data_IF_667789830584
#
_entry.id   IF_667789830584
#
_cell.length_a   1.000
_cell.length_b   1.000
_cell.length_c   1.000
_cell.angle_alpha   90.00
_cell.angle_beta   90.00
_cell.angle_gamma   90.00
#
_symmetry.space_group_name_H-M   'P 1'
#
loop_
_entity.id
_entity.type
_entity.pdbx_description
1 polymer ?
#
# COMPACT_ATOMS: atom_id res chain seq x y z
N UNK A 1 -4.19 -16.75 -22.44
CA UNK A 1 -4.01 -15.58 -22.87
C UNK A 1 -4.85 -14.34 -22.52
N UNK A 2 -4.68 -12.88 -22.69
CA UNK A 2 -5.80 -11.99 -22.61
C UNK A 2 -5.00 -10.95 -23.25
N UNK A 3 -6.01 -10.44 -23.75
CA UNK A 3 -6.13 -9.09 -24.86
C UNK A 3 -6.96 -7.96 -24.08
N UNK A 4 -6.35 -6.71 -24.47
CA UNK A 4 -7.00 -5.47 -23.66
C UNK A 4 -6.57 -4.34 -24.87
N UNK A 5 -7.88 -3.08 -25.11
CA UNK A 5 -7.64 -2.13 -26.02
C UNK A 5 -7.51 -0.97 -24.90
N UNK A 6 -6.20 -0.70 -25.33
CA UNK A 6 -5.61 0.85 -24.23
C UNK A 6 -7.18 2.06 -24.62
N UNK A 7 -7.68 2.74 -24.09
CA UNK A 7 -8.73 3.63 -24.26
C UNK A 7 -7.99 5.23 -24.04
N UNK A 8 -6.73 5.02 -23.25
CA UNK A 8 -6.51 6.40 -23.20
C UNK A 8 -4.98 6.61 -23.14
N UNK A 9 -4.41 7.64 -23.25
CA UNK A 9 -2.36 7.56 -23.16
C UNK A 9 -2.35 7.83 -21.87
N UNK A 10 -1.61 6.53 -21.86
CA UNK A 10 -0.84 6.34 -20.39
C UNK A 10 0.16 5.73 -20.17
N UNK A 11 1.06 5.10 -19.13
CA UNK A 11 1.58 3.97 -19.44
C UNK A 11 1.82 2.69 -19.00
N UNK A 12 1.88 1.89 -19.44
CA UNK A 12 1.30 -0.01 -19.59
C UNK A 12 1.13 -0.58 -18.00
N UNK A 13 2.15 -0.02 -17.35
CA UNK A 13 1.91 -0.41 -15.42
C UNK A 13 0.24 0.10 -15.13
N UNK A 14 -0.04 1.52 -15.56
CA UNK A 14 -1.15 1.98 -14.79
C UNK A 14 -2.71 1.36 -15.60
N UNK A 15 -2.09 1.56 -16.84
CA UNK A 15 -3.11 0.93 -17.75
C UNK A 15 -3.19 -0.66 -17.26
N UNK A 16 -2.20 -1.53 -16.81
CA UNK A 16 -2.85 -2.88 -16.02
C UNK A 16 -3.15 -2.98 -14.78
N UNK A 17 -3.20 -1.97 -13.85
CA UNK A 17 -3.44 -2.28 -12.80
C UNK A 17 -5.01 -1.64 -12.73
N UNK A 18 -5.40 -0.81 -13.52
CA UNK A 18 -7.00 -0.41 -13.86
C UNK A 18 -7.53 -1.34 -14.49
N UNK A 19 -7.00 -1.58 -15.41
CA UNK A 19 -7.63 -3.20 -16.88
C UNK A 19 -7.91 -4.62 -15.95
N UNK A 20 -6.54 -5.08 -15.66
CA UNK A 20 -6.12 -6.15 -15.30
C UNK A 20 -5.79 -6.69 -14.05
N UNK A 21 -6.21 -7.07 -12.89
CA UNK A 21 -5.74 -7.15 -11.73
C UNK A 21 -4.67 -8.11 -11.89
N UNK A 22 -5.15 -9.24 -12.06
CA UNK A 22 -4.18 -10.85 -12.20
C UNK A 22 -3.01 -10.16 -13.06
N UNK A 23 -2.79 -9.38 -13.49
CA UNK A 23 -1.40 -9.69 -14.80
C UNK A 23 -0.91 -8.18 -13.67
N UNK A 24 -1.26 -7.61 -12.95
CA UNK A 24 -0.54 -6.06 -12.11
C UNK A 24 0.01 -6.76 -11.01
N UNK A 25 -0.50 -8.16 -10.32
CA UNK A 25 -0.10 -8.83 -9.41
C UNK A 25 0.95 -9.56 -9.86
N UNK A 26 1.26 -9.99 -10.72
CA UNK A 26 2.17 -10.52 -11.29
C UNK A 26 3.83 -9.25 -12.02
N UNK A 27 2.98 -8.52 -12.91
CA UNK A 27 3.48 -7.54 -13.65
C UNK A 27 5.31 -7.35 -13.48
N UNK A 28 5.77 -7.37 -12.56
CA UNK A 28 7.40 -7.28 -12.90
C UNK A 28 7.72 -8.36 -13.23
N UNK A 29 7.03 -10.14 -13.08
CA UNK A 29 7.35 -10.99 -13.49
C UNK A 29 7.29 -11.03 -15.24
N UNK A 30 6.42 -10.86 -15.43
CA UNK A 30 6.09 -10.78 -17.03
C UNK A 30 6.52 -9.92 -17.96
N UNK A 31 6.83 -8.58 -17.30
CA UNK A 31 7.88 -8.19 -17.87
C UNK A 31 8.99 -8.39 -18.15
N UNK A 32 9.99 -8.92 -17.17
CA UNK A 32 10.90 -9.76 -16.80
C UNK A 32 11.00 -10.99 -17.83
N UNK A 33 9.94 -11.76 -18.22
CA UNK A 33 9.89 -12.83 -18.90
C UNK A 33 9.93 -12.75 -20.66
N UNK A 34 8.97 -11.15 -20.50
CA UNK A 34 8.50 -10.95 -21.73
C UNK A 34 7.00 -11.27 -22.22
N UNK A 35 6.46 -11.66 -21.12
CA UNK A 35 5.25 -12.33 -21.13
C UNK A 35 4.12 -11.01 -21.36
N UNK A 36 4.20 -9.56 -21.94
CA UNK A 36 4.01 -8.66 -22.20
C UNK A 36 3.98 -8.48 -23.59
N UNK A 37 2.83 -8.30 -24.53
CA UNK A 37 3.27 -7.35 -25.72
C UNK A 37 2.26 -6.09 -26.12
N UNK A 38 2.97 -5.34 -26.52
CA UNK A 38 2.21 -3.81 -27.15
C UNK A 38 2.08 -4.16 -28.19
N UNK A 39 0.58 -4.19 -28.85
CA UNK A 39 1.14 -4.11 -30.63
C UNK A 39 1.70 -5.17 -31.39
N UNK A 40 1.98 -6.74 -30.45
CA UNK A 40 2.54 -7.96 -30.90
C UNK A 40 3.67 -7.76 -30.39
N UNK A 41 4.65 -6.87 -30.24
CA UNK A 41 5.92 -6.58 -30.09
C UNK A 41 6.12 -6.95 -28.52
N UNK A 42 6.81 -7.56 -28.52
CA UNK A 42 7.67 -8.10 -26.65
C UNK A 42 8.03 -6.83 -26.02
N UNK A 43 7.45 -6.20 -24.74
CA UNK A 43 8.26 -5.44 -23.80
C UNK A 43 8.49 -5.82 -22.32
N UNK A 44 9.66 -5.29 -22.24
CA UNK A 44 10.68 -5.76 -20.84
C UNK A 44 10.94 -4.85 -19.57
N UNK A 45 9.62 -3.76 -20.43
CA UNK A 45 9.89 -2.44 -19.62
C UNK A 45 8.42 -1.70 -19.47
N UNK A 46 8.85 -1.03 -18.23
CA UNK A 46 7.38 -0.06 -18.09
C UNK A 46 7.32 0.67 -19.51
N UNK A 47 6.52 0.79 -20.60
CA UNK A 47 6.87 2.25 -21.49
C UNK A 47 5.11 2.64 -21.56
N UNK A 48 5.20 4.11 -22.58
CA UNK A 48 4.12 4.80 -22.78
C UNK A 48 3.10 4.03 -23.83
N UNK A 49 1.99 4.02 -23.69
CA UNK A 49 0.99 3.27 -24.38
C UNK A 49 -0.10 4.32 -24.94
N UNK A 50 -0.49 3.92 -25.87
CA UNK A 50 -1.39 5.36 -26.42
C UNK A 50 -3.25 4.76 -26.91
N UNK A 51 -4.07 5.06 -26.84
CA UNK A 51 -5.25 5.02 -26.89
C UNK A 51 -5.24 4.73 -28.30
N UNK A 52 -5.80 2.95 -28.44
CA UNK A 52 -6.03 2.24 -29.51
C UNK A 52 -4.98 1.17 -29.38
N UNK A 53 -3.81 1.32 -28.90
CA UNK A 53 -3.00 0.08 -28.53
C UNK A 53 -3.43 -0.95 -28.20
N UNK A 54 -3.19 -2.46 -28.32
CA UNK A 54 -3.73 -3.75 -27.95
C UNK A 54 -2.23 -4.19 -27.17
N UNK A 55 -2.98 -4.52 -25.58
CA UNK A 55 -2.05 -5.39 -24.90
C UNK A 55 -1.91 -6.75 -24.77
N UNK A 56 -1.31 -7.36 -25.24
CA UNK A 56 -1.52 -8.77 -24.84
C UNK A 56 -0.95 -9.42 -23.12
N UNK A 57 -1.29 -10.31 -22.59
CA UNK A 57 -0.77 -10.93 -21.24
C UNK A 57 -0.96 -12.43 -21.64
N UNK A 58 0.55 -12.96 -21.31
CA UNK A 58 0.76 -14.67 -21.18
C UNK A 58 1.00 -14.78 -19.58
N UNK A 59 -0.56 -14.80 -19.27
CA UNK A 59 -0.33 -15.26 -17.92
C UNK A 59 -1.02 -17.41 -17.36
N UNK A 60 -0.10 -17.68 -16.88
CA UNK A 60 -0.41 -18.60 -16.22
C UNK A 60 -1.95 -19.48 -15.26
N UNK A 61 -2.05 -20.62 -15.31
CA UNK A 61 -3.60 -20.59 -14.71
C UNK A 61 -3.07 -20.75 -13.32
N UNK A 62 -2.03 -20.40 -12.52
CA UNK A 62 -1.93 -20.26 -11.04
C UNK A 62 -1.58 -19.08 -10.88
N UNK A 63 -1.49 -18.13 -12.20
CA UNK A 63 -1.38 -16.49 -12.12
C UNK A 63 -2.41 -15.56 -11.93
N UNK A 64 -3.37 -16.60 -12.44
CA UNK A 64 -4.73 -15.96 -12.82
C UNK A 64 -5.29 -16.30 -11.90
N UNK A 65 -5.09 -17.68 -10.89
CA UNK A 65 -5.67 -18.06 -9.78
C UNK A 65 -5.15 -17.52 -8.57
N UNK A 66 -3.91 -16.96 -8.74
CA UNK A 66 -3.44 -15.73 -7.29
C UNK A 66 -4.54 -14.70 -6.92
N UNK A 67 -4.67 -15.12 -5.70
CA UNK A 67 -5.46 -14.09 -4.58
C UNK A 67 -4.61 -12.57 -4.44
N UNK A 68 -5.15 -11.45 -4.46
CA UNK A 68 -5.38 -10.07 -4.21
C UNK A 68 -5.17 -10.25 -2.72
N UNK A 69 -6.44 -10.56 -1.96
CA UNK A 69 -6.85 -10.23 -0.80
C UNK A 69 -7.12 -11.11 0.26
N UNK A 70 -7.78 -11.21 0.96
CA UNK A 70 -8.71 -11.63 2.08
C UNK A 70 -10.10 -11.01 2.68
N UNK A 71 -11.10 -11.47 2.53
CA UNK A 71 -12.22 -10.87 2.68
C UNK A 71 -11.88 -10.65 4.09
N UNK A 72 -12.51 -10.03 5.20
CA UNK A 72 -12.31 -9.91 6.89
C UNK A 72 -13.92 -9.22 6.98
N UNK A 73 -14.56 -8.80 6.22
CA UNK A 73 -15.54 -8.05 6.70
C UNK A 73 -16.90 -7.18 5.59
N UNK A 74 -17.74 -7.91 5.73
CA UNK A 74 -18.66 -7.19 4.87
C UNK A 74 -20.23 -6.95 5.13
N UNK A 75 -20.56 -6.06 5.03
CA UNK A 75 -21.93 -5.67 5.12
C UNK A 75 -22.60 -4.83 3.87
N UNK A 76 -23.84 -4.29 3.96
CA UNK A 76 -24.15 -3.57 3.22
C UNK A 76 -24.15 -2.01 2.80
N UNK A 77 -22.96 -1.65 3.71
CA UNK A 77 -22.19 -0.28 3.42
C UNK A 77 -20.91 -0.17 3.29
N UNK A 78 -20.87 -1.28 3.66
CA UNK A 78 -18.54 -1.80 3.90
C UNK A 78 -17.92 -3.04 3.61
N UNK A 79 -16.92 -3.28 2.65
CA UNK A 79 -16.17 -4.01 2.69
C UNK A 79 -14.68 -3.96 3.35
N UNK A 80 -14.27 -4.66 4.01
CA UNK A 80 -13.07 -4.46 4.91
C UNK A 80 -11.78 -5.87 3.73
N UNK A 81 -11.19 -5.51 3.11
CA UNK A 81 -10.12 -6.16 2.31
C UNK A 81 -9.20 -6.29 3.15
N UNK A 82 -7.93 -7.58 3.23
CA UNK A 82 -7.04 -8.07 3.45
C UNK A 82 -6.02 -7.69 2.95
N UNK A 83 -5.40 -6.74 2.31
CA UNK A 83 -4.66 -6.68 0.79
C UNK A 83 -3.31 -7.62 1.32
N UNK A 84 -3.00 -8.20 -0.01
CA UNK A 84 -1.81 -8.98 -0.09
C UNK A 84 -0.45 -8.48 -0.79
N UNK A 85 0.82 -8.37 0.14
CA UNK A 85 1.75 -7.39 -0.85
C UNK A 85 2.06 -7.59 -2.29
N UNK A 86 2.64 -6.46 -2.60
CA UNK A 86 2.73 -6.72 -4.48
C UNK A 86 1.33 -6.61 -5.10
N UNK A 87 -0.15 -6.22 -4.37
CA UNK A 87 -1.26 -5.75 -4.86
C UNK A 87 -0.98 -4.45 -5.12
N UNK A 88 -1.57 -3.53 -5.89
CA UNK A 88 -1.99 -2.10 -5.96
C UNK A 88 -3.48 -1.89 -5.01
N UNK A 89 -3.51 -0.95 -4.99
CA UNK A 89 -4.82 -0.47 -4.41
C UNK A 89 -5.42 -0.08 -5.83
N UNK A 90 -5.33 0.42 -6.83
CA UNK A 90 -6.08 0.52 -8.16
C UNK A 90 -6.71 -0.73 -8.33
N UNK A 91 -5.65 -1.99 -8.66
CA UNK A 91 -6.13 -3.28 -9.15
C UNK A 91 -6.75 -3.85 -8.32
N UNK A 92 -7.00 -3.88 -6.70
CA UNK A 92 -7.35 -4.31 -6.19
C UNK A 92 -9.04 -3.63 -5.96
N UNK A 93 -8.99 -2.34 -6.34
CA UNK A 93 -10.41 -1.84 -6.52
C UNK A 93 -11.06 -2.08 -8.08
N UNK A 94 -9.82 -2.22 -8.61
CA UNK A 94 -10.57 -2.73 -10.15
C UNK A 94 -11.49 -4.07 -9.73
N UNK A 95 -10.63 -4.77 -9.05
CA UNK A 95 -11.10 -6.60 -9.00
C UNK A 95 -12.42 -6.32 -8.01
N UNK A 96 -12.39 -5.32 -7.08
CA UNK A 96 -13.68 -5.82 -6.40
C UNK A 96 -14.96 -4.50 -6.55
N UNK A 97 -14.15 -4.11 -8.01
CA UNK A 97 -15.54 -3.12 -8.70
C UNK A 97 -16.88 -3.80 -8.89
N UNK A 98 -16.75 -5.13 -9.37
CA UNK A 98 -17.99 -5.64 -9.65
C UNK A 98 -18.55 -6.60 -8.29
N UNK A 99 -18.18 -5.87 -7.24
CA UNK A 99 -19.03 -6.13 -6.42
C UNK A 99 -19.46 -4.80 -5.43
N UNK A 100 -19.83 -4.08 -6.61
CA UNK A 100 -20.03 -2.64 -6.09
C UNK A 100 -19.04 -1.57 -5.02
N UNK A 101 -18.19 -2.60 -4.72
CA UNK A 101 -17.19 -1.70 -3.94
C UNK A 101 -16.54 -0.65 -4.35
N UNK A 102 -16.45 0.47 -3.97
CA UNK A 102 -15.93 2.05 -3.85
C UNK A 102 -14.64 1.95 -3.13
N UNK A 103 -13.87 2.81 -3.58
CA UNK A 103 -12.47 2.99 -2.89
C UNK A 103 -12.61 4.47 -1.82
N UNK A 104 -11.80 3.78 -1.16
CA UNK A 104 -12.32 5.44 -0.03
C UNK A 104 -10.12 5.90 0.40
N UNK A 105 -9.53 4.59 0.60
CA UNK A 105 -8.22 5.07 1.24
C UNK A 105 -7.16 3.97 0.31
N UNK A 106 -6.14 4.61 0.47
CA UNK A 106 -5.14 3.19 -0.55
C UNK A 106 -4.02 3.36 0.80
N UNK A 107 -3.60 1.96 0.15
CA UNK A 107 -2.17 1.29 0.80
C UNK A 107 -0.83 1.69 -0.56
N UNK A 108 0.15 1.23 -0.11
CA UNK A 108 0.97 0.84 -0.83
C UNK A 108 1.08 -0.03 -1.79
N UNK A 109 1.83 -0.66 -2.51
CA UNK A 109 1.49 -1.75 -3.86
C UNK A 109 2.11 -2.93 -2.73
N UNK A 110 3.26 -3.16 -2.02
CA UNK A 110 4.24 -3.69 -1.14
C UNK A 110 3.60 -3.78 0.24
N UNK A 111 2.95 -2.91 0.83
CA UNK A 111 1.95 -2.45 2.16
C UNK A 111 0.88 -3.71 2.14
N UNK A 112 0.95 -4.86 3.09
CA UNK A 112 -0.01 -5.60 3.38
C UNK A 112 -1.11 -4.80 3.89
N UNK A 113 -1.97 -6.14 4.58
CA UNK A 113 -3.18 -5.37 5.63
C UNK A 113 -4.33 -4.86 5.14
N UNK A 114 -4.96 -3.92 5.77
CA UNK A 114 -6.47 -3.75 6.02
C UNK A 114 -6.15 -2.58 5.24
N UNK A 115 -7.16 -2.82 3.94
CA UNK A 115 -7.82 -1.64 3.60
C UNK A 115 -9.67 -1.24 3.57
N UNK A 116 -10.41 -0.68 3.76
CA UNK A 116 -11.59 -0.01 3.85
C UNK A 116 -11.96 0.13 2.34
N UNK A 117 -13.13 -0.41 2.08
CA UNK A 117 -13.89 0.10 0.72
C UNK A 117 -15.67 0.23 1.31
N UNK A 118 -15.98 1.35 0.57
CA UNK A 118 -17.59 1.61 0.62
C UNK A 118 -18.40 0.88 -0.18
N UNK A 119 -19.44 0.35 -0.19
CA UNK A 119 -20.57 -0.76 -1.53
C UNK A 119 -21.75 0.49 -1.69
N UNK A 120 -21.80 2.15 -0.73
CA UNK A 120 -22.77 2.88 -1.50
C UNK A 120 -22.51 4.37 -1.42
N UNK A 121 -22.64 5.03 -2.34
CA UNK A 121 -22.27 6.36 -2.08
C UNK A 121 -21.98 7.10 -0.91
N UNK A 122 -23.12 6.74 -0.13
CA UNK A 122 -23.44 7.65 1.04
C UNK A 122 -22.42 7.05 2.01
N UNK A 123 -22.08 5.59 2.20
CA UNK A 123 -21.29 5.23 2.90
C UNK A 123 -19.19 5.21 2.45
N UNK A 124 -19.03 5.91 1.34
CA UNK A 124 -18.15 6.28 0.73
C UNK A 124 -18.14 7.63 1.21
N UNK A 125 -19.04 8.48 1.20
CA UNK A 125 -18.76 10.17 1.52
C UNK A 125 -18.66 9.82 3.36
N UNK A 126 -19.42 9.25 4.19
CA UNK A 126 -18.96 9.00 5.46
C UNK A 126 -17.39 8.80 5.67
N UNK A 127 -16.88 7.18 5.07
CA UNK A 127 -15.91 7.04 5.64
C UNK A 127 -14.45 7.76 4.74
N UNK A 128 -14.98 8.59 3.68
CA UNK A 128 -13.84 9.70 2.88
C UNK A 128 -13.90 10.90 4.93
N UNK A 129 -14.79 11.28 5.13
CA UNK A 129 -15.07 11.81 6.12
C UNK A 129 -14.30 11.74 7.22
N UNK A 130 -14.56 10.08 7.49
CA UNK A 130 -14.15 9.78 8.78
C UNK A 130 -12.31 9.46 8.89
N UNK A 131 -11.99 8.99 7.27
CA UNK A 131 -10.26 9.24 7.19
C UNK A 131 -9.82 10.18 7.56
N UNK A 132 -10.28 11.37 7.03
CA UNK A 132 -10.17 12.84 6.81
C UNK A 132 -10.10 13.81 8.24
N UNK A 133 -11.22 13.38 8.88
CA UNK A 133 -10.82 13.63 10.60
C UNK A 133 -10.21 13.07 10.98
N UNK A 134 -9.87 11.92 10.79
CA UNK A 134 -9.14 10.85 11.60
C UNK A 134 -9.67 9.92 12.86
N UNK A 135 -10.71 9.91 12.29
CA UNK A 135 -12.13 9.27 13.15
C UNK A 135 -11.80 7.82 13.02
N UNK A 136 -10.89 7.52 12.24
CA UNK A 136 -10.24 5.99 12.19
C UNK A 136 -9.13 5.63 12.54
N UNK A 137 -8.59 5.08 13.28
CA UNK A 137 -7.15 4.69 13.99
C UNK A 137 -6.69 3.85 13.21
N UNK A 138 -5.68 4.12 12.70
CA UNK A 138 -4.50 3.34 11.64
C UNK A 138 -3.69 3.16 12.55
N UNK A 139 -3.33 1.50 12.88
CA UNK A 139 -2.18 0.91 13.44
C UNK A 139 -1.63 0.17 12.33
N UNK A 140 -0.24 0.21 12.39
CA UNK A 140 0.59 -0.30 11.30
C UNK A 140 1.70 -0.95 12.04
N UNK A 141 2.45 -2.28 11.57
CA UNK A 141 3.37 -3.01 11.94
C UNK A 141 4.33 -3.22 11.10
N UNK A 142 5.40 -3.18 11.46
CA UNK A 142 6.97 -3.28 10.68
C UNK A 142 7.96 -4.12 10.91
N UNK A 143 8.90 -4.48 10.15
CA UNK A 143 10.00 -4.58 10.69
C UNK A 143 10.79 -3.59 10.53
N UNK A 144 11.74 -3.27 11.35
CA UNK A 144 12.81 -1.72 10.93
C UNK A 144 14.04 -1.99 11.24
N UNK A 145 15.20 -1.17 11.05
CA UNK A 145 16.59 -1.25 11.51
C UNK A 145 16.46 -0.73 12.64
N UNK A 146 17.25 -1.17 13.76
CA UNK A 146 16.66 -0.74 15.45
C UNK A 146 18.32 0.28 15.61
N UNK A 147 17.86 0.98 15.07
CA UNK A 147 18.33 2.58 15.67
C UNK A 147 17.74 3.37 16.26
N UNK A 148 16.28 3.07 16.64
CA UNK A 148 15.66 3.58 17.83
C UNK A 148 16.36 4.09 19.06
N UNK A 149 16.13 5.28 19.70
CA UNK A 149 16.96 6.17 20.55
C UNK A 149 15.77 5.89 21.57
N UNK A 150 14.61 5.48 21.75
CA UNK A 150 13.61 5.80 22.63
C UNK A 150 12.91 4.68 22.54
N UNK A 151 11.83 3.61 23.14
CA UNK A 151 11.02 2.73 22.63
C UNK A 151 9.42 3.40 22.13
N UNK A 152 9.40 4.60 22.43
CA UNK A 152 8.25 4.89 21.89
C UNK A 152 8.08 6.72 22.24
N UNK A 153 8.08 6.92 20.67
CA UNK A 153 7.71 8.48 20.27
C UNK A 153 6.93 8.52 19.45
N UNK A 154 6.27 10.20 19.88
CA UNK A 154 5.49 10.30 18.85
C UNK A 154 6.78 11.59 17.40
N UNK A 155 6.67 11.37 16.77
CA UNK A 155 7.47 12.23 15.57
C UNK A 155 6.42 13.19 15.03
N UNK A 156 7.43 14.61 15.00
CA UNK A 156 6.50 15.31 13.92
C UNK A 156 7.72 15.53 13.06
N UNK A 157 7.24 15.93 11.57
CA UNK A 157 8.08 16.49 10.33
C UNK A 157 7.42 17.08 9.32
N UNK A 158 7.84 17.45 8.45
CA UNK A 158 7.37 18.28 7.41
C UNK A 158 7.48 17.24 6.14
N UNK A 159 6.26 16.49 4.97
CA UNK A 159 6.61 15.98 3.95
C UNK A 159 6.63 16.96 2.87
N UNK A 160 7.28 16.83 1.34
CA UNK A 160 7.37 17.11 0.25
C UNK A 160 7.25 16.34 -1.03
N UNK A 161 6.64 16.06 -2.19
CA UNK A 161 6.19 14.69 -2.76
C UNK A 161 7.01 15.40 -3.93
N UNK A 162 8.25 14.79 -4.23
CA UNK A 162 8.76 15.07 -5.82
C UNK A 162 7.50 14.63 -7.20
N UNK A 163 7.24 15.37 -7.53
CA UNK A 163 6.25 14.94 -8.79
C UNK A 163 6.58 14.01 -10.08
N UNK A 164 7.68 14.15 -10.11
CA UNK A 164 8.45 13.44 -11.20
C UNK A 164 9.07 12.14 -10.97
N UNK A 165 9.51 11.61 -9.79
CA UNK A 165 9.75 10.57 -9.14
C UNK A 165 9.13 10.23 -8.16
N UNK A 166 8.10 10.57 -7.45
CA UNK A 166 6.86 9.90 -7.06
C UNK A 166 7.43 9.48 -5.45
N UNK A 167 8.36 10.32 -5.31
CA UNK A 167 8.86 10.13 -3.60
C UNK A 167 9.02 11.30 -3.23
N UNK A 168 9.37 11.27 -1.50
CA UNK A 168 8.51 11.81 -0.44
C UNK A 168 10.03 12.23 -0.01
N UNK A 169 9.91 13.31 0.78
CA UNK A 169 11.25 13.99 0.93
C UNK A 169 10.37 14.50 2.83
N UNK A 170 11.14 14.07 3.88
CA UNK A 170 11.08 14.64 5.08
C UNK A 170 11.87 15.78 5.17
N UNK A 171 11.25 17.07 6.07
CA UNK A 171 12.22 17.74 6.32
C UNK A 171 11.73 18.44 7.70
N UNK A 172 12.69 18.50 9.00
CA UNK A 172 12.93 19.25 10.35
C UNK A 172 11.91 20.18 10.40
N UNK A 173 11.39 21.31 9.58
CA UNK A 173 10.72 22.49 9.80
C UNK A 173 9.76 22.39 8.57
N UNK A 174 8.88 23.28 9.17
CA UNK A 174 7.05 23.71 8.17
C UNK A 174 8.22 24.75 6.72
N UNK A 175 7.66 24.82 5.45
CA UNK A 175 7.82 25.68 4.37
C UNK A 175 6.47 25.57 3.87
N UNK A 176 6.30 26.76 3.35
CA UNK A 176 5.00 27.12 2.14
C UNK A 176 4.60 25.59 1.37
N UNK A 177 5.37 24.69 1.15
CA UNK A 177 5.36 23.61 0.27
C UNK A 177 5.52 22.18 0.78
N UNK A 178 5.31 22.14 1.98
CA UNK A 178 5.58 20.93 2.81
C UNK A 178 4.41 20.97 3.93
N UNK A 179 3.70 19.18 3.78
CA UNK A 179 2.52 19.11 4.80
C UNK A 179 3.29 18.33 6.26
N UNK A 180 2.66 19.40 7.13
CA UNK A 180 2.97 18.45 8.50
C UNK A 180 2.55 17.02 8.54
N UNK A 181 3.36 16.40 9.35
CA UNK A 181 3.05 14.88 9.68
C UNK A 181 2.84 14.52 10.76
N UNK A 182 2.48 13.69 11.22
CA UNK A 182 2.16 12.92 12.41
C UNK A 182 2.76 11.72 12.44
N UNK A 183 3.87 10.97 13.18
CA UNK A 183 3.37 9.68 12.89
C UNK A 183 4.46 9.11 14.34
N UNK A 184 3.33 8.46 15.25
CA UNK A 184 3.57 7.99 16.33
C UNK A 184 4.63 6.30 16.23
N UNK A 185 5.09 6.02 17.03
CA UNK A 185 6.06 4.64 17.27
C UNK A 185 6.33 3.97 18.42
N UNK A 186 6.59 2.49 18.52
CA UNK A 186 6.30 2.17 19.58
C UNK A 186 7.18 0.85 19.25
N UNK A 187 8.39 0.10 19.79
CA UNK A 187 8.95 -0.66 19.84
C UNK A 187 8.64 -1.75 20.82
N UNK A 188 8.40 -2.89 20.52
CA UNK A 188 7.58 -4.21 20.45
C UNK A 188 8.64 -4.95 20.97
N UNK A 189 9.44 -5.17 20.11
CA UNK A 189 10.75 -6.09 20.43
C UNK A 189 11.72 -6.11 19.43
N UNK A 190 13.03 -6.37 20.24
CA UNK A 190 14.25 -6.18 19.28
C UNK A 190 15.16 -7.79 18.88
N UNK A 191 15.49 -7.69 17.43
CA UNK A 191 16.16 -8.99 17.49
C UNK A 191 17.39 -8.48 17.19
N UNK A 192 18.78 -8.53 17.56
CA UNK A 192 19.92 -7.75 16.77
C UNK A 192 19.80 -6.40 16.27
N UNK A 193 19.77 -6.11 15.05
CA UNK A 193 19.88 -4.99 14.18
C UNK A 193 18.93 -4.59 13.38
N UNK A 194 17.64 -5.72 14.32
CA UNK A 194 16.07 -5.16 13.87
C UNK A 194 15.10 -5.10 14.72
N UNK A 195 14.72 -4.13 14.53
CA UNK A 195 13.10 -4.20 15.42
C UNK A 195 11.87 -4.50 14.66
N UNK A 196 11.30 -5.35 15.70
CA UNK A 196 9.74 -4.63 15.24
C UNK A 196 8.58 -3.77 16.02
N UNK A 197 8.08 -2.95 15.12
CA UNK A 197 7.58 -1.62 15.29
C UNK A 197 6.14 -1.36 15.31
N UNK A 198 5.68 -1.34 16.38
CA UNK A 198 4.19 -0.78 16.04
C UNK A 198 3.98 0.88 15.63
N UNK A 199 3.35 1.28 14.60
CA UNK A 199 3.42 2.32 13.83
C UNK A 199 1.70 3.08 14.28
N UNK A 200 1.69 3.85 14.74
CA UNK A 200 0.17 4.83 15.01
C UNK A 200 0.43 6.07 14.07
N UNK A 201 -0.70 6.03 12.98
CA UNK A 201 -0.37 7.44 12.01
C UNK A 201 -1.37 8.27 12.15
N UNK A 202 -0.83 9.55 12.99
CA UNK A 202 -2.03 10.62 13.07
C UNK A 202 -2.49 11.58 11.83
N UNK A 203 -1.53 11.08 10.95
CA UNK A 203 -1.56 12.15 9.23
C UNK A 203 -1.34 10.38 8.62
N UNK A 204 -2.09 10.48 7.39
CA UNK A 204 -2.32 9.08 5.97
C UNK A 204 -1.43 10.12 4.66
N UNK A 205 0.05 10.51 4.49
CA UNK A 205 0.52 10.48 3.17
C UNK A 205 1.06 9.65 2.48
N UNK A 206 1.32 9.94 1.39
CA UNK A 206 2.15 8.66 0.79
C UNK A 206 3.74 8.61 1.21
N UNK A 207 3.66 7.20 1.45
CA UNK A 207 4.92 7.02 1.92
C UNK A 207 5.26 7.29 2.73
N UNK A 208 4.42 7.96 3.88
CA UNK A 208 4.60 8.42 5.34
C UNK A 208 5.35 7.94 6.17
N UNK A 209 5.06 6.08 6.93
CA UNK A 209 5.82 6.04 7.52
C UNK A 209 7.18 5.54 7.02
N UNK A 210 7.31 4.74 5.66
CA UNK A 210 8.51 4.38 5.04
C UNK A 210 9.68 5.81 4.99
N UNK A 211 9.37 6.67 4.65
CA UNK A 211 10.17 7.85 4.59
C UNK A 211 10.06 8.48 5.58
N UNK A 212 9.30 8.60 7.30
CA UNK A 212 9.67 9.32 8.09
C UNK A 212 10.48 8.18 8.97
N UNK A 213 10.38 6.82 9.25
CA UNK A 213 11.39 6.09 9.81
C UNK A 213 12.93 5.89 9.10
N UNK A 214 12.93 5.88 7.41
CA UNK A 214 13.96 6.56 6.94
C UNK A 214 14.69 7.55 7.68
N UNK A 215 13.81 8.77 7.78
CA UNK A 215 14.19 10.24 7.85
C UNK A 215 15.02 10.24 9.62
N UNK A 216 14.80 9.40 10.63
CA UNK A 216 15.16 9.11 11.35
C UNK A 216 16.25 7.79 11.92
N UNK A 217 16.89 7.11 10.97
CA UNK A 217 17.69 6.37 10.69
C UNK A 217 17.52 4.59 11.11
N UNK A 218 15.64 5.08 11.35
CA UNK A 218 15.08 3.08 11.48
C UNK A 218 14.59 2.76 10.25
N UNK A 219 14.88 2.85 9.28
CA UNK A 219 14.16 2.37 7.57
C UNK A 219 13.91 1.20 7.65
N UNK A 220 12.36 0.54 6.94
CA UNK A 220 11.50 -0.35 7.10
C UNK A 220 12.60 -1.26 6.55
N UNK A 221 12.74 -2.81 6.77
CA UNK A 221 13.31 -4.14 6.25
C UNK A 221 12.66 -3.91 4.54
N UNK A 222 13.72 -4.39 4.17
CA UNK A 222 12.96 -4.45 2.66
C UNK A 222 12.31 -3.41 1.52
N UNK A 223 12.56 -2.26 2.59
CA UNK A 223 12.00 -1.31 1.59
C UNK A 223 12.95 -0.61 0.43
N UNK A 224 12.60 -0.80 -0.96
CA UNK A 224 13.23 -0.37 -2.06
C UNK A 224 13.29 0.95 -2.38
N UNK A 225 12.96 1.98 -1.30
CA UNK A 225 12.63 3.81 -1.86
C UNK A 225 13.59 4.24 -0.82
N UNK A 226 13.50 3.84 0.45
CA UNK A 226 14.18 4.33 1.44
C UNK A 226 14.67 3.76 2.38
N UNK A 227 14.55 2.54 2.27
CA UNK A 227 15.67 1.29 3.12
C UNK A 227 17.03 1.19 2.87
N UNK A 228 17.74 0.80 3.80
CA UNK A 228 19.07 0.11 3.47
C UNK A 228 19.06 -0.93 2.92
N UNK A 229 19.84 -0.83 1.61
CA UNK A 229 20.43 -1.72 0.51
C UNK A 229 21.14 -2.74 1.85
N UNK A 230 22.10 -2.62 2.47
CA UNK A 230 23.21 -3.37 2.78
C UNK A 230 22.03 -4.53 3.65
N UNK A 231 21.24 -3.98 4.60
CA UNK A 231 20.33 -4.77 5.48
C UNK A 231 19.51 -5.46 4.90
N UNK A 232 18.83 -4.94 3.69
CA UNK A 232 17.68 -5.84 2.47
C UNK A 232 18.56 -6.66 2.00
N UNK A 233 19.71 -7.31 1.87
CA UNK A 233 20.78 -7.71 0.86
C UNK A 233 21.03 -9.17 2.01
N UNK A 234 21.52 -8.42 3.02
CA UNK A 234 21.63 -9.79 4.11
C UNK A 234 20.52 -10.24 4.50
N UNK A 235 19.14 -9.96 4.83
CA UNK A 235 18.38 -10.21 5.10
C UNK A 235 17.19 -11.02 4.10
N UNK A 236 18.06 -11.11 2.55
CA UNK A 236 17.28 -11.58 1.15
C UNK A 236 15.81 -11.20 1.20
N UNK A 237 15.59 -9.91 1.96
CA UNK A 237 14.29 -8.90 2.27
C UNK A 237 13.86 -8.25 0.59
N UNK A 238 12.98 -8.67 -0.27
CA UNK A 238 12.93 -7.70 -1.73
C UNK A 238 11.62 -6.39 -1.55
N UNK A 239 10.77 -6.65 -0.11
CA UNK A 239 9.76 -6.30 -0.01
C UNK A 239 9.71 -5.47 1.13
N UNK A 240 8.98 -4.35 1.24
CA UNK A 240 8.66 -3.64 2.76
C UNK A 240 8.14 -4.75 3.37
N UNK A 241 8.74 -4.93 4.13
CA UNK A 241 8.19 -5.43 5.61
C UNK A 241 7.13 -4.43 6.46
N UNK A 242 5.62 -4.49 5.73
CA UNK A 242 4.91 -3.52 6.40
C UNK A 242 3.82 -3.69 6.46
N UNK A 243 2.63 -3.70 7.38
CA UNK A 243 1.53 -3.77 7.09
C UNK A 243 0.77 -3.36 7.89
N UNK A 244 -0.51 -2.58 7.13
CA UNK A 244 -1.79 -2.12 8.12
C UNK A 244 -2.50 -3.03 8.60
N UNK A 245 -1.95 -3.14 9.77
CA UNK A 245 -2.60 -3.97 10.84
C UNK A 245 -3.96 -3.93 11.80
N UNK A 246 -4.28 -2.62 12.11
CA UNK A 246 -5.36 -2.76 12.81
C UNK A 246 -6.07 -1.26 12.34
N UNK A 247 -7.52 -1.47 11.56
CA UNK A 247 -8.42 -0.65 11.73
C UNK A 247 -9.28 -0.22 12.87
N UNK A 248 -9.37 0.46 13.78
CA UNK A 248 -10.32 1.02 14.69
C UNK A 248 -11.36 2.21 14.06
N UNK A 249 -12.62 2.14 14.24
CA UNK A 249 -13.88 2.81 14.00
C UNK A 249 -14.23 4.00 14.98
N UNK A 250 -13.98 5.13 14.74
CA UNK A 250 -14.78 6.24 15.70
C UNK A 250 -15.73 7.06 15.00
N UNK A 251 -16.42 6.31 15.03
CA UNK A 251 -17.61 6.70 13.58
C UNK A 251 -19.09 7.22 14.74
N UNK A 252 -19.91 8.38 13.99
CA UNK A 252 -21.03 8.70 14.20
C UNK A 252 -21.75 8.82 13.04
N UNK A 253 -23.35 9.00 13.00
CA UNK A 253 -24.52 9.27 12.07
C UNK A 253 -24.22 7.92 11.20
N UNK A 254 -24.25 7.58 10.22
CA UNK A 254 -25.02 6.77 8.91
C UNK A 254 -24.21 5.39 9.25
N UNK A 255 -22.57 5.58 9.71
CA UNK A 255 -22.14 4.23 10.01
C UNK A 255 -21.40 4.18 11.60
N UNK A 256 -22.52 5.30 12.60
CA UNK A 256 -22.77 4.72 13.91
C UNK A 256 -22.54 3.30 14.34
N UNK A 257 -22.73 2.32 13.69
CA UNK A 257 -23.24 0.94 13.86
C UNK A 257 -21.28 -0.09 14.07
N UNK A 258 -20.70 0.66 13.88
CA UNK A 258 -19.36 0.58 13.52
C UNK A 258 -18.25 1.41 14.26
N UNK A 259 -18.72 2.41 15.25
CA UNK A 259 -18.13 2.94 16.01
C UNK A 259 -17.81 1.86 17.11
N UNK A 260 -16.24 1.94 17.85
CA UNK A 260 -15.24 0.98 18.64
C UNK A 260 -15.44 -0.18 18.03
N UNK A 261 -15.64 -0.62 16.54
CA UNK A 261 -15.58 -1.71 15.93
C UNK A 261 -14.10 -1.15 15.56
N UNK A 262 -13.17 -2.78 15.87
CA UNK A 262 -11.88 -2.72 15.04
C UNK A 262 -11.52 -4.19 14.74
N UNK A 263 -10.69 -3.83 13.26
CA UNK A 263 -10.45 -5.18 12.62
C UNK A 263 -9.29 -5.46 12.32
N UNK A 264 -8.61 -6.58 12.12
CA UNK A 264 -6.76 -6.90 12.41
C UNK A 264 -6.64 -7.95 11.37
N UNK A 265 -5.82 -7.35 10.95
CA UNK A 265 -4.97 -8.15 9.82
C UNK A 265 -4.62 -9.81 10.05
N UNK A 266 -4.72 -10.53 9.09
CA UNK A 266 -4.02 -11.90 9.12
C UNK A 266 -2.37 -12.13 9.42
N UNK A 267 -2.34 -10.95 8.56
CA UNK A 267 -0.81 -10.82 7.99
C UNK A 267 0.12 -9.70 9.21
N UNK A 268 0.91 -10.26 10.14
CA UNK A 268 2.02 -9.97 10.85
C UNK A 268 3.21 -10.13 10.10
N UNK A 269 3.80 -8.91 10.37
CA UNK A 269 5.43 -8.98 10.17
C UNK A 269 6.40 -10.15 11.11
N UNK A 270 7.16 -10.82 10.38
CA UNK A 270 8.02 -11.85 10.94
C UNK A 270 9.38 -11.25 11.01
N UNK A 271 10.48 -11.64 11.68
CA UNK A 271 10.92 -11.47 11.36
C UNK A 271 12.08 -12.15 10.47
N UNK A 272 13.07 -12.25 9.70
CA UNK A 272 13.69 -12.99 8.70
C UNK A 272 14.43 -13.66 9.49
N UNK A 273 14.43 -15.49 9.08
CA UNK A 273 15.62 -16.61 9.37
C UNK A 273 16.77 -16.33 9.39
N UNK A 274 17.92 -16.30 9.97
CA UNK A 274 19.14 -15.92 9.80
C UNK A 274 19.87 -17.15 8.80
#
# INVERSE_FOLDING_TARGET
MKKFTVYENTNLKDFTDETYPQGSFVFGALLKKGDIRVNGVKTRANCAVKAGDEITYYTTAAQEAKPSHKAVYEDGNIYIADKLSGVSSEALFCELKEKGCLPVHRLDRNTSGLIALAKTLSAQAALENAFRERAVEKVYLCIAADNFKEEKKALTAYLKKDAKSGLVRIYPSANADRVKIVTEYEVLERRGELALVKVILHTGKTHQIRAHLSFIGCPVLGDTKYGDFALNKKYAVTRQVLTAYKLKFNLSGELDYLNGKQFTSSFTPQFPEK
#
